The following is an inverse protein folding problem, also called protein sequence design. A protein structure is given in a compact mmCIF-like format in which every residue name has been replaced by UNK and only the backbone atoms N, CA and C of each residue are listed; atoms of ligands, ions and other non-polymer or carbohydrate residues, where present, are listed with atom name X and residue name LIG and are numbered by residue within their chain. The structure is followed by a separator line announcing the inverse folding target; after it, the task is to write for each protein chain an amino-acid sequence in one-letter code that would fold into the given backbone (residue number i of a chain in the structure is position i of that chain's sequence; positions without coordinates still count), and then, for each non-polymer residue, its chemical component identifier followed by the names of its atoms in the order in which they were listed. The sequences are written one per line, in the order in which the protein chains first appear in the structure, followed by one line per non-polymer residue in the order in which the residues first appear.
data_IF_765134246578
#
_entry.id   IF_765134246578
#
_cell.length_a   1.000
_cell.length_b   1.000
_cell.length_c   1.000
_cell.angle_alpha   90.00
_cell.angle_beta   90.00
_cell.angle_gamma   90.00
#
_symmetry.space_group_name_H-M   'P 1'
#
loop_
_entity.id
_entity.type
_entity.pdbx_description
1 polymer ?
#
# COMPACT_ATOMS: atom_id res chain seq x y z
N UNK A 1 -29.62 3.60 14.98
CA UNK A 1 -28.98 2.44 13.39
C UNK A 1 -27.66 2.65 13.74
N UNK A 2 -26.69 1.62 13.83
CA UNK A 2 -25.34 1.52 14.32
C UNK A 2 -24.97 1.13 12.80
N UNK A 3 -24.16 1.90 12.16
CA UNK A 3 -23.56 2.15 10.63
C UNK A 3 -22.62 0.86 10.32
N UNK A 4 -22.50 0.02 9.44
CA UNK A 4 -21.20 -1.19 9.35
C UNK A 4 -20.33 -1.03 9.64
N UNK A 5 -19.77 0.20 9.71
CA UNK A 5 -18.16 0.32 10.22
C UNK A 5 -18.23 1.35 11.53
N UNK A 6 -18.21 1.02 12.42
CA UNK A 6 -18.49 1.71 13.67
C UNK A 6 -17.42 3.38 13.29
N UNK A 7 -16.27 3.28 13.16
CA UNK A 7 -15.16 4.04 13.33
C UNK A 7 -14.33 4.50 12.08
N UNK A 8 -14.86 4.18 10.55
CA UNK A 8 -13.52 4.28 9.51
C UNK A 8 -12.97 5.47 9.97
N UNK A 9 -11.20 5.45 9.52
CA UNK A 9 -10.41 5.47 9.82
C UNK A 9 -9.40 6.08 8.55
N UNK A 10 -9.44 5.50 7.87
CA UNK A 10 -9.52 5.26 6.11
C UNK A 10 -10.35 4.72 5.36
N UNK A 11 -9.98 5.28 4.30
CA UNK A 11 -10.78 4.03 2.84
C UNK A 11 -10.28 3.96 1.81
N UNK A 12 -10.44 3.28 1.05
CA UNK A 12 -9.91 2.79 -0.60
C UNK A 12 -11.20 1.97 -1.24
N UNK A 13 -10.69 2.56 -3.01
CA UNK A 13 -11.30 1.21 -3.37
C UNK A 13 -10.31 0.17 -3.52
N UNK A 14 -10.90 -0.97 -3.18
CA UNK A 14 -10.81 -2.27 -3.47
C UNK A 14 -11.11 -3.43 -4.64
N UNK A 15 -10.92 -4.33 -4.50
CA UNK A 15 -11.14 -5.07 -5.93
C UNK A 15 -13.00 -4.51 -6.88
N UNK A 16 -13.14 -5.07 -8.30
CA UNK A 16 -14.13 -4.96 -8.53
C UNK A 16 -15.70 -4.89 -7.70
N UNK A 17 -16.44 -3.47 -7.40
CA UNK A 17 -17.61 -3.75 -6.34
C UNK A 17 -17.19 -3.50 -5.01
N UNK A 18 -16.45 -3.34 -4.67
CA UNK A 18 -15.93 -3.64 -3.14
C UNK A 18 -15.04 -2.29 -2.34
N UNK A 19 -15.48 -2.15 -1.28
CA UNK A 19 -14.52 -0.96 -0.72
C UNK A 19 -13.75 -1.41 0.99
N UNK A 20 -12.43 -0.96 1.12
CA UNK A 20 -12.09 -1.60 1.87
C UNK A 20 -11.83 -0.61 3.08
N UNK A 21 -11.93 -0.98 4.18
CA UNK A 21 -12.17 0.31 5.31
C UNK A 21 -11.05 -0.02 6.63
N UNK A 22 -10.38 0.68 7.33
CA UNK A 22 -9.76 0.47 7.98
C UNK A 22 -10.94 0.93 9.45
N UNK A 23 -11.31 0.14 9.92
CA UNK A 23 -12.63 0.60 11.29
C UNK A 23 -11.66 0.12 12.32
N UNK A 24 -12.23 1.62 13.18
CA UNK A 24 -11.21 1.46 14.67
C UNK A 24 -12.01 1.19 15.91
N UNK A 25 -11.55 0.30 16.60
CA UNK A 25 -12.33 0.22 18.26
C UNK A 25 -12.17 0.78 19.18
N UNK A 26 -12.78 1.49 19.89
CA UNK A 26 -12.39 2.48 20.98
C UNK A 26 -11.93 1.08 21.95
N UNK A 27 -12.89 0.10 21.68
CA UNK A 27 -13.00 -0.42 23.31
C UNK A 27 -11.91 -1.25 23.40
N UNK A 28 -10.98 -1.90 22.17
CA UNK A 28 -9.62 -2.78 22.04
C UNK A 28 -8.60 -1.43 22.06
N UNK A 29 -9.24 -0.75 21.93
CA UNK A 29 -7.88 0.43 20.88
C UNK A 29 -6.97 0.00 19.46
N UNK A 30 -7.65 -0.84 18.97
CA UNK A 30 -7.31 -1.61 17.63
C UNK A 30 -8.19 -1.70 16.69
N UNK A 31 -7.39 -1.49 15.46
CA UNK A 31 -8.10 -0.88 13.97
C UNK A 31 -8.19 -2.37 13.61
N UNK A 32 -9.34 -2.80 12.70
CA UNK A 32 -9.81 -4.20 11.66
C UNK A 32 -9.62 -3.60 10.23
N UNK A 33 -9.15 -4.63 9.53
CA UNK A 33 -9.24 -4.05 7.81
C UNK A 33 -10.71 -5.42 7.30
N UNK A 34 -11.51 -4.20 7.30
CA UNK A 34 -12.89 -4.68 6.55
C UNK A 34 -12.62 -4.38 4.87
N UNK A 35 -13.61 -5.53 4.34
CA UNK A 35 -13.83 -5.22 2.79
C UNK A 35 -15.61 -5.30 2.80
N UNK A 36 -16.34 -4.16 2.05
CA UNK A 36 -17.12 -4.03 2.20
C UNK A 36 -17.94 -4.51 0.54
N UNK A 37 -18.79 -5.03 -0.28
CA UNK A 37 -19.39 -5.03 -1.30
C UNK A 37 -20.72 -4.41 -1.58
N UNK A 38 -20.41 -3.51 -1.98
CA UNK A 38 -21.37 -2.33 -2.62
C UNK A 38 -22.36 -3.01 -3.38
N UNK A 39 -23.39 -4.16 -3.02
CA UNK A 39 -24.46 -4.65 -3.05
C UNK A 39 -25.17 -4.43 -2.04
N UNK A 40 -26.49 -4.28 -2.47
CA UNK A 40 -27.96 -4.56 -1.13
C UNK A 40 -28.04 -6.02 -0.80
N UNK A 41 -27.88 -6.45 0.16
CA UNK A 41 -27.77 -5.46 1.41
C UNK A 41 -26.21 -5.90 1.32
N UNK A 42 -25.07 -4.81 1.81
CA UNK A 42 -24.25 -4.76 1.73
C UNK A 42 -23.31 -6.06 2.74
N UNK A 43 -22.98 -6.92 2.16
CA UNK A 43 -21.92 -7.80 3.03
C UNK A 43 -20.51 -7.30 3.37
N UNK A 44 -20.06 -7.59 4.54
CA UNK A 44 -18.99 -7.13 5.34
C UNK A 44 -17.56 -8.82 5.65
N UNK A 45 -16.89 -8.14 4.26
CA UNK A 45 -15.89 -9.76 5.22
C UNK A 45 -14.73 -8.81 5.98
N UNK A 46 -14.21 -9.21 7.23
CA UNK A 46 -13.16 -8.85 8.11
C UNK A 46 -11.94 -9.81 7.05
N UNK A 47 -11.16 -8.95 6.74
CA UNK A 47 -10.28 -9.64 6.08
C UNK A 47 -8.80 -9.24 6.81
N UNK A 48 -8.89 -8.57 7.97
CA UNK A 48 -7.82 -8.79 9.21
C UNK A 48 -8.64 -8.34 10.35
N UNK A 49 -8.51 -8.76 11.52
CA UNK A 49 -8.80 -8.09 12.78
C UNK A 49 -8.39 -7.19 13.65
N UNK A 50 -6.68 -7.33 13.37
CA UNK A 50 -6.16 -6.39 14.95
C UNK A 50 -5.36 -5.67 13.83
N UNK A 51 -4.86 -4.40 14.08
CA UNK A 51 -3.76 -3.98 13.97
C UNK A 51 -3.50 -2.87 14.33
N UNK A 52 -1.74 -2.86 14.81
CA UNK A 52 -1.16 -1.91 16.20
C UNK A 52 -0.88 -0.74 15.48
N UNK A 53 -1.98 0.00 15.86
CA UNK A 53 -2.35 1.72 15.54
C UNK A 53 -1.97 1.82 13.77
N UNK A 54 -2.93 0.81 13.02
CA UNK A 54 -2.95 1.34 11.43
C UNK A 54 -3.75 2.71 11.49
N UNK A 55 -2.75 3.22 10.37
CA UNK A 55 -3.32 4.81 9.79
C UNK A 55 -4.04 4.91 8.92
N UNK A 56 -3.13 4.34 7.75
CA UNK A 56 -4.02 4.23 6.67
C UNK A 56 -3.24 3.04 5.93
N UNK A 57 -3.96 3.39 4.39
CA UNK A 57 -3.96 1.76 3.73
C UNK A 57 -4.26 2.84 2.07
N UNK A 58 -3.86 1.47 1.10
CA UNK A 58 -4.08 1.85 -0.18
C UNK A 58 -4.13 0.16 -0.71
N UNK A 59 -4.80 0.63 -2.08
CA UNK A 59 -4.75 -1.10 -2.93
C UNK A 59 -4.47 -0.58 -4.04
N UNK A 60 -3.40 -1.60 -4.55
CA UNK A 60 -2.92 -2.33 -5.92
C UNK A 60 -2.97 -3.53 -6.22
N UNK A 61 -2.60 -4.02 -7.68
CA UNK A 61 -2.82 -5.15 -8.33
C UNK A 61 -3.37 -6.49 -7.15
N UNK A 62 -4.53 -6.45 -6.82
CA UNK A 62 -5.38 -7.32 -5.42
C UNK A 62 -4.62 -7.31 -3.97
N UNK A 63 -3.49 -6.28 -3.85
CA UNK A 63 -3.00 -6.49 -2.82
C UNK A 63 -3.20 -5.18 -1.67
N UNK A 64 -3.55 -5.39 -0.13
CA UNK A 64 -3.49 -4.39 0.24
C UNK A 64 -2.03 -3.51 0.93
N UNK A 65 -2.02 -2.97 1.49
CA UNK A 65 -0.83 -2.06 2.12
C UNK A 65 -1.42 -0.79 2.82
N UNK A 66 -0.64 -1.56 4.55
CA UNK A 66 -1.65 -0.90 5.74
C UNK A 66 -0.58 -0.05 6.31
N UNK A 67 -0.40 0.88 6.27
CA UNK A 67 0.52 1.51 7.40
C UNK A 67 0.48 1.51 8.97
N UNK A 68 1.01 0.65 9.59
CA UNK A 68 0.78 0.42 10.79
C UNK A 68 1.73 0.86 12.08
N UNK A 69 1.84 2.16 12.48
CA UNK A 69 2.80 2.87 13.26
C UNK A 69 2.89 2.25 14.43
N UNK A 70 2.36 1.04 15.09
CA UNK A 70 2.58 0.81 16.38
C UNK A 70 3.45 -0.12 16.13
N UNK A 71 3.92 -0.51 14.80
CA UNK A 71 4.81 -1.93 14.55
C UNK A 71 6.23 -1.03 13.52
N UNK A 72 5.72 -0.10 13.16
CA UNK A 72 6.97 0.68 12.32
C UNK A 72 6.75 -0.09 10.91
N UNK A 73 6.15 -0.27 10.53
CA UNK A 73 6.03 -1.47 9.41
C UNK A 73 4.61 -0.91 8.54
N UNK A 74 4.77 -1.12 7.53
CA UNK A 74 3.69 -1.13 6.30
C UNK A 74 3.39 -3.23 6.13
N UNK A 75 2.09 -3.13 6.52
CA UNK A 75 1.45 -4.89 6.09
C UNK A 75 0.99 -5.02 4.81
N UNK A 76 0.89 -5.80 5.08
CA UNK A 76 1.01 -6.59 3.17
C UNK A 76 -0.55 -7.34 3.49
N UNK A 77 -1.55 -7.55 3.10
CA UNK A 77 -2.81 -8.50 2.77
C UNK A 77 -3.19 -8.49 1.38
N UNK A 78 -2.56 -9.94 0.75
CA UNK A 78 -2.73 -10.63 -0.57
C UNK A 78 -4.34 -10.96 -0.60
N UNK A 79 -5.42 -10.39 -1.03
CA UNK A 79 -6.39 -10.58 -1.52
C UNK A 79 -6.70 -11.54 -2.40
N UNK A 80 -5.49 -11.26 -3.38
CA UNK A 80 -5.73 -12.12 -4.99
C UNK A 80 -4.91 -13.05 -4.62
N UNK A 81 -3.64 -13.51 -4.05
CA UNK A 81 -2.75 -14.72 -4.11
C UNK A 81 -1.49 -14.39 -4.71
N UNK A 82 -1.00 -13.02 -5.38
CA UNK A 82 -0.26 -12.64 -6.23
C UNK A 82 1.03 -12.30 -5.58
N UNK A 83 1.13 -12.39 -4.15
CA UNK A 83 2.24 -12.36 -3.15
C UNK A 83 2.73 -13.69 -3.10
N UNK A 84 2.31 -14.98 -2.49
CA UNK A 84 2.70 -16.21 -2.39
C UNK A 84 2.60 -17.21 -3.31
N UNK A 85 3.43 -17.27 -4.44
CA UNK A 85 3.54 -18.28 -4.63
C UNK A 85 3.57 -19.96 -4.68
N UNK A 86 2.60 -20.99 -4.94
CA UNK A 86 2.00 -22.17 -4.94
C UNK A 86 2.51 -23.02 -5.71
N UNK A 87 4.05 -23.07 -5.76
CA UNK A 87 4.39 -24.51 -6.52
C UNK A 87 3.19 -25.68 -7.27
N UNK A 88 2.72 -26.24 -6.54
CA UNK A 88 1.79 -27.12 -6.50
C UNK A 88 0.57 -26.74 -7.31
N UNK A 89 0.52 -25.49 -7.26
CA UNK A 89 -1.02 -24.60 -8.14
C UNK A 89 -0.62 -24.36 -9.60
N UNK A 90 0.72 -24.78 -9.80
CA UNK A 90 0.91 -24.29 -11.43
C UNK A 90 1.13 -26.07 -11.52
N UNK A 91 0.16 -25.76 -12.80
CA UNK A 91 -0.67 -26.85 -13.55
C UNK A 91 0.03 -26.86 -14.97
N UNK A 92 0.62 -25.94 -15.90
CA UNK A 92 1.47 -26.09 -17.33
C UNK A 92 2.89 -26.22 -17.14
N UNK A 93 3.40 -26.90 -18.41
CA UNK A 93 5.00 -26.39 -18.51
C UNK A 93 5.49 -24.93 -18.54
N UNK A 94 4.59 -24.53 -19.19
CA UNK A 94 4.83 -22.66 -19.79
C UNK A 94 5.07 -21.82 -18.30
N UNK A 95 3.89 -22.11 -17.30
CA UNK A 95 3.64 -20.96 -16.57
C UNK A 95 5.02 -21.59 -15.33
N UNK A 96 5.41 -22.93 -15.48
CA UNK A 96 6.56 -22.91 -14.65
C UNK A 96 7.73 -22.85 -15.35
N UNK A 97 8.02 -22.70 -16.50
CA UNK A 97 9.50 -22.03 -16.75
C UNK A 97 9.49 -20.57 -17.04
N UNK A 98 8.12 -20.20 -16.81
CA UNK A 98 7.97 -18.88 -17.16
C UNK A 98 8.35 -18.24 -15.08
N UNK A 99 7.90 -19.02 -14.37
CA UNK A 99 8.37 -18.63 -12.96
C UNK A 99 9.64 -18.84 -12.57
N UNK A 100 10.43 -20.16 -13.28
CA UNK A 100 11.86 -20.56 -13.11
C UNK A 100 12.52 -19.26 -13.81
N UNK A 101 11.81 -18.96 -14.92
CA UNK A 101 13.02 -17.84 -16.17
C UNK A 101 13.23 -16.64 -15.15
N UNK A 102 12.26 -15.95 -14.08
CA UNK A 102 11.70 -14.78 -13.73
C UNK A 102 12.88 -15.03 -12.59
N UNK A 103 13.26 -16.13 -11.75
CA UNK A 103 14.20 -15.97 -10.82
C UNK A 103 15.36 -16.81 -11.40
N UNK A 104 15.73 -16.35 -12.84
CA UNK A 104 16.86 -16.60 -13.48
C UNK A 104 17.24 -18.27 -12.99
N UNK A 105 16.71 -19.34 -12.52
CA UNK A 105 16.58 -20.41 -12.54
C UNK A 105 17.25 -21.24 -13.49
N UNK A 106 17.62 -22.67 -13.78
CA UNK A 106 17.66 -23.02 -14.79
C UNK A 106 16.12 -23.93 -15.41
N UNK A 107 16.47 -24.01 -16.63
CA UNK A 107 14.51 -24.72 -16.94
C UNK A 107 14.53 -25.64 -17.81
N UNK A 108 15.61 -26.96 -17.40
CA UNK A 108 15.88 -27.99 -18.68
C UNK A 108 15.26 -29.29 -17.55
N UNK A 109 14.69 -29.79 -17.94
CA UNK A 109 14.60 -31.33 -16.96
C UNK A 109 12.74 -31.43 -17.34
N UNK A 110 12.27 -32.49 -16.98
CA UNK A 110 10.37 -33.16 -16.81
C UNK A 110 10.11 -31.72 -15.96
N UNK A 111 8.80 -32.09 -16.14
CA UNK A 111 8.03 -31.36 -15.16
C UNK A 111 8.37 -31.56 -13.26
N UNK A 112 8.62 -32.36 -12.82
CA UNK A 112 8.48 -32.64 -11.72
C UNK A 112 10.35 -32.30 -10.99
N UNK A 113 10.74 -32.94 -11.86
CA UNK A 113 12.69 -31.66 -11.83
C UNK A 113 12.59 -30.18 -11.50
N UNK A 114 11.70 -29.42 -12.05
CA UNK A 114 11.38 -28.33 -12.65
C UNK A 114 10.49 -27.51 -11.41
N UNK A 115 9.40 -28.40 -10.89
CA UNK A 115 8.63 -27.97 -9.70
C UNK A 115 9.40 -28.05 -8.59
N UNK A 116 9.94 -29.10 -8.36
CA UNK A 116 11.02 -29.28 -7.03
C UNK A 116 12.26 -28.60 -7.01
N UNK A 117 12.55 -27.70 -8.08
CA UNK A 117 13.50 -26.99 -8.45
C UNK A 117 13.07 -25.35 -7.64
N UNK A 118 12.19 -24.97 -7.98
CA UNK A 118 11.12 -23.69 -7.65
C UNK A 118 10.58 -23.80 -6.02
N UNK A 119 10.45 -25.12 -5.99
CA UNK A 119 10.04 -25.45 -4.67
C UNK A 119 10.90 -24.72 -3.73
N UNK A 120 12.11 -25.85 -3.70
CA UNK A 120 13.49 -25.33 -2.96
C UNK A 120 13.92 -24.16 -2.87
N UNK A 121 13.96 -23.43 -3.98
CA UNK A 121 14.76 -22.34 -4.43
C UNK A 121 13.19 -21.00 -3.24
N UNK A 122 12.24 -21.32 -3.06
CA UNK A 122 10.74 -20.53 -2.60
C UNK A 122 11.21 -20.83 -1.16
N UNK A 123 11.56 -21.76 -0.79
CA UNK A 123 12.20 -22.60 0.42
C UNK A 123 13.32 -21.61 1.23
N UNK A 124 14.16 -21.44 0.27
CA UNK A 124 15.37 -20.75 0.42
C UNK A 124 14.92 -19.73 1.16
N UNK A 125 14.12 -19.01 0.22
CA UNK A 125 13.71 -17.43 0.17
C UNK A 125 13.06 -17.23 1.09
N UNK A 126 12.01 -18.31 1.63
CA UNK A 126 10.99 -17.97 3.06
C UNK A 126 11.87 -18.28 4.33
N UNK A 127 13.17 -18.84 4.33
CA UNK A 127 13.85 -18.96 5.65
C UNK A 127 14.51 -17.85 5.66
N UNK A 128 14.43 -16.96 4.77
CA UNK A 128 15.39 -15.15 5.14
C UNK A 128 14.04 -14.08 5.26
N UNK A 129 12.80 -14.78 5.12
CA UNK A 129 11.67 -13.84 5.24
C UNK A 129 11.56 -13.90 7.21
N UNK A 130 11.60 -13.11 7.60
CA UNK A 130 11.22 -12.71 8.82
C UNK A 130 9.67 -12.80 8.99
N UNK A 131 9.14 -11.88 8.04
CA UNK A 131 7.60 -11.82 8.80
C UNK A 131 6.77 -11.61 7.40
N UNK A 132 6.22 -12.69 6.63
CA UNK A 132 5.96 -12.87 4.91
C UNK A 132 4.49 -11.59 5.30
N UNK A 133 4.15 -11.03 6.35
CA UNK A 133 3.11 -10.11 6.10
C UNK A 133 3.09 -8.83 6.38
N UNK A 134 4.70 -8.62 6.28
CA UNK A 134 5.29 -7.34 6.31
C UNK A 134 5.91 -7.29 4.98
N UNK A 135 6.21 -5.70 4.67
CA UNK A 135 7.36 -5.18 3.69
C UNK A 135 8.50 -5.75 3.95
N UNK A 136 8.94 -6.62 3.41
CA UNK A 136 10.93 -6.68 4.16
C UNK A 136 11.27 -5.29 3.35
N UNK A 137 11.43 -4.25 4.25
CA UNK A 137 12.46 -2.95 4.06
C UNK A 137 14.49 -2.53 4.63
N UNK A 138 15.58 -2.46 3.48
CA UNK A 138 16.59 -2.83 4.34
C UNK A 138 16.39 -1.52 5.33
N UNK A 139 15.70 -0.26 5.04
CA UNK A 139 15.58 0.58 6.36
C UNK A 139 14.37 0.43 6.83
N UNK A 140 14.41 0.58 8.31
CA UNK A 140 13.19 0.18 8.96
C UNK A 140 12.36 1.94 9.02
N UNK A 141 10.75 1.38 8.92
CA UNK A 141 10.60 2.78 9.06
C UNK A 141 9.93 3.06 10.86
N UNK A 142 9.79 3.83 11.34
CA UNK A 142 9.71 3.96 13.10
C UNK A 142 7.95 4.44 13.30
N UNK A 143 7.20 5.69 12.00
CA UNK A 143 6.45 6.06 12.37
C UNK A 143 5.67 6.52 11.02
N UNK A 144 4.90 5.19 10.38
CA UNK A 144 4.25 5.19 9.56
C UNK A 144 3.14 5.52 9.11
N UNK A 145 2.68 7.05 8.58
CA UNK A 145 1.29 7.62 8.59
C UNK A 145 0.29 7.28 7.77
N UNK A 146 0.92 8.18 6.64
CA UNK A 146 0.16 7.67 5.30
C UNK A 146 0.85 7.17 4.11
N UNK A 147 -0.02 6.41 3.00
CA UNK A 147 0.57 5.87 1.97
C UNK A 147 -0.39 5.78 0.82
N UNK A 148 0.49 6.19 -0.44
CA UNK A 148 -0.24 5.96 -1.92
C UNK A 148 0.30 4.92 -2.34
N UNK A 149 -0.45 4.56 -3.66
CA UNK A 149 0.31 3.81 -4.87
C UNK A 149 0.40 5.09 -6.03
N UNK A 150 2.00 5.17 -5.98
CA UNK A 150 2.18 5.76 -7.28
C UNK A 150 2.42 5.22 -8.35
N UNK A 151 2.60 3.98 -8.55
CA UNK A 151 2.28 3.08 -9.49
C UNK A 151 2.19 1.87 -9.39
N UNK A 152 1.56 0.69 -10.15
CA UNK A 152 1.91 -0.88 -9.86
C UNK A 152 2.99 -1.24 -9.04
N UNK A 153 3.92 -0.98 -8.92
CA UNK A 153 5.31 -1.40 -8.55
C UNK A 153 5.98 -0.18 -7.62
N UNK A 154 5.69 0.91 -7.27
CA UNK A 154 6.03 2.23 -6.73
C UNK A 154 4.97 2.47 -5.46
N UNK A 155 5.22 2.07 -4.19
CA UNK A 155 4.39 3.05 -3.21
C UNK A 155 5.01 3.87 -2.57
N UNK A 156 4.38 5.05 -2.03
CA UNK A 156 4.72 6.22 -1.12
C UNK A 156 4.39 6.16 0.72
N UNK A 157 5.29 6.12 1.24
CA UNK A 157 5.20 5.71 2.50
C UNK A 157 5.41 7.34 3.19
N UNK A 158 4.67 8.17 4.17
CA UNK A 158 5.10 9.22 4.89
C UNK A 158 5.46 8.34 6.36
N UNK A 159 6.33 8.81 6.72
CA UNK A 159 7.11 8.44 8.21
C UNK A 159 7.75 9.54 9.07
N UNK A 160 6.74 9.72 9.56
CA UNK A 160 6.62 11.13 10.48
C UNK A 160 7.65 11.01 11.41
N UNK A 161 8.54 9.95 12.14
CA UNK A 161 9.30 10.11 12.71
C UNK A 161 10.70 10.48 12.41
N UNK A 162 10.94 10.52 10.82
CA UNK A 162 12.11 10.69 10.36
C UNK A 162 11.52 12.09 9.29
N UNK A 163 10.48 12.25 9.72
CA UNK A 163 9.75 14.00 9.03
C UNK A 163 10.28 13.37 7.18
N UNK A 164 10.19 12.29 6.47
CA UNK A 164 10.54 11.85 4.97
C UNK A 164 9.20 11.06 4.73
N UNK A 165 9.11 11.04 3.75
CA UNK A 165 7.97 11.01 2.27
C UNK A 165 8.80 9.71 1.69
N UNK A 166 9.01 8.43 2.02
CA UNK A 166 10.08 7.60 1.28
C UNK A 166 8.94 6.51 0.22
N UNK A 167 10.14 6.74 -1.29
CA UNK A 167 9.71 6.06 -2.66
C UNK A 167 10.08 5.04 -2.61
N UNK A 168 8.89 3.31 -2.19
CA UNK A 168 9.32 2.55 -2.44
C UNK A 168 9.14 1.57 -3.64
N UNK A 169 10.64 0.90 -4.56
CA UNK A 169 10.28 -0.07 -5.42
C UNK A 169 10.29 -1.46 -5.18
N UNK A 170 8.47 -1.90 -5.43
CA UNK A 170 8.27 -3.00 -4.81
C UNK A 170 8.54 -4.34 -5.74
N UNK A 171 8.90 -4.96 -4.87
CA UNK A 171 9.56 -6.74 -5.82
C UNK A 171 8.58 -7.51 -5.30
N UNK A 172 8.44 -8.80 -5.79
CA UNK A 172 7.39 -9.91 -5.39
C UNK A 172 8.63 -11.16 -6.18
N UNK A 173 8.77 -11.66 -4.75
CA UNK A 173 9.96 -12.64 -4.45
C UNK A 173 9.01 -14.18 -4.50
N UNK A 174 7.69 -13.75 -4.55
CA UNK A 174 7.13 -15.11 -4.27
C UNK A 174 6.91 -15.76 -3.50
N UNK A 175 7.28 -15.63 -2.29
CA UNK A 175 7.19 -15.18 -0.67
C UNK A 175 6.65 -14.37 0.40
N UNK A 176 7.19 -13.07 -0.11
CA UNK A 176 6.78 -11.63 0.18
C UNK A 176 7.05 -10.55 -0.44
N UNK A 177 6.38 -9.19 0.03
CA UNK A 177 6.62 -8.10 -0.96
C UNK A 177 8.15 -7.55 -0.23
N UNK A 178 9.03 -7.45 -1.02
CA UNK A 178 10.34 -6.65 -0.63
C UNK A 178 10.34 -5.40 -1.21
N UNK A 179 10.52 -4.32 -0.02
CA UNK A 179 10.46 -2.74 -1.07
C UNK A 179 11.92 -2.11 -0.43
N UNK A 180 12.48 -1.34 -1.98
CA UNK A 180 13.53 -1.11 -2.25
C UNK A 180 13.59 0.39 -2.02
N UNK A 181 13.84 1.20 -1.10
CA UNK A 181 14.22 2.89 -1.10
C UNK A 181 14.85 3.39 -2.43
N UNK A 182 14.26 4.15 -3.33
CA UNK A 182 14.38 4.92 -4.61
C UNK A 182 14.91 6.06 -4.15
N UNK A 183 14.10 6.56 -3.51
CA UNK A 183 14.29 8.12 -3.23
C UNK A 183 13.64 9.05 -1.63
N UNK A 184 14.27 10.00 -1.18
CA UNK A 184 13.98 10.22 0.00
C UNK A 184 13.12 11.46 -0.14
N UNK A 185 12.15 12.03 0.18
CA UNK A 185 11.67 13.79 0.25
C UNK A 185 11.32 14.19 1.74
N UNK A 186 12.06 15.04 2.13
CA UNK A 186 11.88 15.68 3.63
C UNK A 186 11.02 16.80 3.70
N UNK A 187 10.09 16.36 4.50
CA UNK A 187 8.77 17.00 5.13
C UNK A 187 9.33 18.96 4.79
N UNK A 188 8.46 19.88 4.56
CA UNK A 188 8.39 20.80 4.05
C UNK A 188 9.18 21.68 5.76
N UNK A 189 9.62 23.17 6.02
CA UNK A 189 9.88 23.17 7.27
C UNK A 189 8.48 23.75 8.01
N UNK A 190 8.86 23.21 9.08
CA UNK A 190 8.06 22.73 10.76
C UNK A 190 6.74 22.18 10.16
N UNK A 191 6.87 21.17 9.34
CA UNK A 191 5.99 20.21 9.28
C UNK A 191 6.22 18.81 9.89
N UNK A 192 5.64 18.46 10.77
CA UNK A 192 5.60 17.16 11.87
C UNK A 192 5.21 15.76 11.27
N UNK A 193 4.10 16.49 10.44
CA UNK A 193 3.38 15.05 10.28
C UNK A 193 2.57 15.01 9.37
N UNK A 194 2.44 14.12 8.27
CA UNK A 194 1.00 13.80 7.32
C UNK A 194 0.25 13.26 7.66
N UNK A 195 -0.80 13.80 7.05
CA UNK A 195 -2.43 12.95 7.35
C UNK A 195 -2.78 12.28 6.07
N UNK A 196 -2.52 12.65 5.00
CA UNK A 196 -2.64 11.87 3.49
C UNK A 196 -1.59 12.02 2.34
N UNK A 197 -1.31 11.03 1.81
CA UNK A 197 -0.89 10.86 0.62
C UNK A 197 -2.05 10.37 -0.86
N UNK A 198 -2.29 11.51 -1.77
CA UNK A 198 -3.01 10.93 -3.30
C UNK A 198 -2.28 11.00 -4.40
N UNK A 199 -1.85 9.80 -4.86
CA UNK A 199 -1.64 9.66 -6.50
C UNK A 199 -3.06 9.99 -7.42
N UNK A 200 -2.53 10.35 -8.64
CA UNK A 200 -3.25 10.70 -9.42
C UNK A 200 -3.22 9.67 -11.04
N UNK A 201 -1.83 9.21 -11.22
CA UNK A 201 -1.49 8.19 -11.80
C UNK A 201 0.14 8.82 -13.10
N UNK A 202 -0.15 10.29 -12.84
CA UNK A 202 0.76 10.90 -13.65
C UNK A 202 1.75 12.20 -13.08
N UNK A 203 1.16 12.27 -11.32
CA UNK A 203 1.45 13.02 -10.61
C UNK A 203 0.89 12.50 -8.95
N UNK A 204 2.04 12.72 -7.96
CA UNK A 204 1.60 12.37 -7.01
C UNK A 204 1.34 13.87 -6.29
N UNK A 205 0.19 13.76 -6.14
CA UNK A 205 -0.15 15.02 -4.88
C UNK A 205 0.08 14.55 -3.49
N UNK A 206 0.57 15.68 -3.04
CA UNK A 206 0.59 15.76 -1.63
C UNK A 206 -0.06 16.42 -0.43
N UNK A 207 -0.68 15.74 0.26
CA UNK A 207 -1.57 16.27 1.06
C UNK A 207 -1.14 16.91 2.32
N UNK A 208 -0.67 17.63 3.00
CA UNK A 208 0.01 17.96 3.62
C UNK A 208 -1.22 18.92 4.29
N UNK A 209 -0.84 18.55 5.91
CA UNK A 209 -1.79 19.33 6.96
C UNK A 209 -0.66 19.23 7.79
N UNK A 210 -0.31 20.71 7.95
CA UNK A 210 0.63 21.03 9.20
C UNK A 210 -0.05 21.16 10.42
N UNK A 211 0.29 20.49 11.48
CA UNK A 211 -0.29 21.08 12.83
C UNK A 211 0.07 22.17 13.45
N UNK A 212 0.20 23.17 12.48
CA UNK A 212 1.01 24.35 13.44
C UNK A 212 -0.04 25.07 13.22
N UNK A 213 -1.27 25.68 14.57
CA UNK A 213 -2.55 26.23 14.21
C UNK A 213 -3.21 25.81 13.08
N UNK A 214 -4.28 25.06 13.11
CA UNK A 214 -5.42 24.65 11.90
C UNK A 214 -5.05 25.18 10.49
N UNK A 215 -3.65 25.04 10.16
CA UNK A 215 -3.56 25.67 8.90
C UNK A 215 -3.32 24.16 7.85
N UNK A 216 -4.10 23.75 6.79
CA UNK A 216 -3.49 22.71 5.95
C UNK A 216 -3.02 23.16 4.60
N UNK A 217 -1.95 22.63 3.88
CA UNK A 217 -0.66 23.37 3.20
C UNK A 217 -0.53 22.06 2.34
N UNK A 218 -1.80 22.17 1.23
CA UNK A 218 -1.35 21.26 0.06
C UNK A 218 -0.04 21.36 -0.58
N UNK A 219 0.35 21.12 -1.20
CA UNK A 219 1.66 20.59 -1.94
C UNK A 219 1.90 19.67 -3.12
N UNK A 220 2.69 19.77 -3.70
CA UNK A 220 2.51 18.69 -5.34
C UNK A 220 3.84 18.12 -5.28
N UNK A 221 4.09 16.91 -5.64
CA UNK A 221 5.57 16.09 -5.70
C UNK A 221 5.57 15.84 -7.10
N UNK A 222 6.55 16.45 -7.79
CA UNK A 222 6.51 15.62 -9.28
C UNK A 222 7.53 14.54 -8.85
N UNK A 223 7.03 13.33 -9.56
CA UNK A 223 7.70 12.22 -9.49
C UNK A 223 8.31 11.76 -10.46
N UNK A 224 8.26 11.96 -11.60
CA UNK A 224 9.34 11.76 -12.71
C UNK A 224 10.63 12.64 -12.54
N UNK A 225 11.44 12.60 -13.55
CA UNK A 225 13.11 11.99 -13.52
C UNK A 225 13.04 13.72 -13.56
N UNK A 226 12.38 15.09 -13.52
CA UNK A 226 12.75 16.42 -13.62
C UNK A 226 12.88 17.06 -12.18
N UNK A 227 13.95 17.39 -12.20
CA UNK A 227 14.10 18.28 -10.67
C UNK A 227 12.84 18.89 -9.91
N UNK A 228 12.41 17.98 -8.98
CA UNK A 228 11.34 18.21 -7.69
C UNK A 228 11.54 19.63 -7.07
N UNK A 229 11.28 20.03 -7.18
CA UNK A 229 10.56 21.35 -5.77
C UNK A 229 9.39 21.12 -5.33
N UNK A 230 9.45 21.26 -3.98
CA UNK A 230 7.90 21.09 -3.20
C UNK A 230 7.02 22.61 -3.34
N UNK A 231 5.78 22.63 -4.19
CA UNK A 231 5.31 23.84 -4.53
C UNK A 231 4.07 23.82 -3.38
N UNK A 232 3.95 24.41 -2.77
CA UNK A 232 2.79 24.92 -1.75
C UNK A 232 1.49 25.17 -2.09
N UNK A 233 0.53 24.65 -2.92
CA UNK A 233 -0.99 25.59 -2.89
C UNK A 233 -1.31 25.18 -1.78
N UNK A 234 -2.27 26.87 -1.79
CA UNK A 234 -3.03 27.13 -0.18
C UNK A 234 -4.43 26.74 -1.19
N UNK A 235 -4.92 26.04 -0.04
CA UNK A 235 -6.61 25.52 0.15
C UNK A 235 -7.20 25.81 1.33
N UNK A 236 -8.12 26.35 1.11
CA UNK A 236 -9.13 26.81 2.24
C UNK A 236 -10.23 25.71 2.70
N UNK A 237 -9.68 25.77 4.02
CA UNK A 237 -11.12 24.71 4.42
C UNK A 237 -11.80 24.45 3.98
N UNK A 238 -12.58 23.10 3.84
CA UNK A 238 -13.48 22.82 4.89
C UNK A 238 -13.31 21.18 5.48
N UNK A 239 -14.57 21.56 6.68
CA UNK A 239 -14.23 20.17 7.73
C UNK A 239 -14.99 19.25 6.95
N UNK A 240 -14.33 17.86 7.09
CA UNK A 240 -15.13 16.85 6.28
C UNK A 240 -14.76 16.34 5.07
N UNK A 241 -13.82 15.13 4.72
CA UNK A 241 -13.88 14.78 3.86
C UNK A 241 -13.26 15.44 2.38
N UNK A 242 -12.22 15.83 1.80
CA UNK A 242 -12.08 16.51 0.29
C UNK A 242 -11.99 15.41 -0.45
N UNK A 243 -13.39 14.86 -0.97
CA UNK A 243 -13.76 14.34 -2.21
C UNK A 243 -12.78 14.92 -3.31
N UNK A 244 -11.99 14.61 -3.57
CA UNK A 244 -11.68 15.05 -4.99
C UNK A 244 -12.29 14.57 -6.01
N UNK A 245 -13.62 15.33 -6.24
CA UNK A 245 -14.52 14.77 -7.29
C UNK A 245 -13.36 15.58 -8.76
N UNK A 246 -12.37 14.41 -9.43
CA UNK A 246 -12.01 14.97 -10.33
C UNK A 246 -13.10 15.71 -11.68
N UNK A 247 -13.11 17.14 -11.73
CA UNK A 247 -14.06 17.15 -12.96
C UNK A 247 -13.65 16.45 -13.96
N UNK A 248 -14.74 15.29 -14.48
CA UNK A 248 -14.84 14.89 -15.76
C UNK A 248 -15.37 15.98 -16.92
N UNK A 249 -14.45 17.01 -16.70
CA UNK A 249 -14.72 17.99 -18.47
C UNK A 249 -14.96 17.24 -19.09
N UNK A 250 -15.19 16.25 -20.02
CA UNK A 250 -15.69 15.64 -20.56
C UNK A 250 -16.64 17.06 -21.38
N UNK A 251 -16.44 17.52 -22.24
CA UNK A 251 -16.82 18.15 -23.53
C UNK A 251 -16.07 18.16 -24.91
N UNK A 252 -15.95 17.02 -25.48
CA UNK A 252 -15.95 17.13 -27.01
C UNK A 252 -17.20 18.09 -27.50
N UNK A 253 -16.82 18.97 -27.90
CA UNK A 253 -17.76 19.61 -29.39
C UNK A 253 -16.50 19.32 -30.57
#
# INVERSE_FOLDING_TARGET
MSGVCKRPIAVESGPQGKVLVLDYDIEFGETRLVELRLHQPVDVHVRKETFKDARDLCFTSGIVFVSERGSGAIRVIDLEGKVRLKPEGLKSRAELLSRLGRFSLPQEGTMPILGKRLATHLQALAAQVKNPEIIQLNTPLVKPTSICVASTDILLCADDEHQRIIQLELGYNGVAVVGTSMREINYPDGVSSIESLCGDGQHTWLHLVKQVGYTTVTSQIQTSNSSCGIRPIHAVKSRGCVIMATSLSSLTL
#
